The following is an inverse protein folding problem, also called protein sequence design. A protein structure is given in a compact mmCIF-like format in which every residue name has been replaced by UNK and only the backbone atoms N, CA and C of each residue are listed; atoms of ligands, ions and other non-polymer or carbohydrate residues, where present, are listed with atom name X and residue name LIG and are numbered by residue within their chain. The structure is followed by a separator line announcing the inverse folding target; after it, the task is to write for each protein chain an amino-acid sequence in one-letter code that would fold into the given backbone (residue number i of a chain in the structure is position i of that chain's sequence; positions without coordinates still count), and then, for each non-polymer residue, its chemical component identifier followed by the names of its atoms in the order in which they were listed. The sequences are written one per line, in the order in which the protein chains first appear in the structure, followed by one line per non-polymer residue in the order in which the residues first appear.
data_IF_300333663548
#
_entry.id   IF_300333663548
#
_cell.length_a   1.000
_cell.length_b   1.000
_cell.length_c   1.000
_cell.angle_alpha   90.00
_cell.angle_beta   90.00
_cell.angle_gamma   90.00
#
_symmetry.space_group_name_H-M   'P 1'
#
loop_
_entity.id
_entity.type
_entity.pdbx_description
1 polymer ?
#
# COMPACT_ATOMS: atom_id res chain seq x y z
N UNK A 1 -7.42 19.82 8.15
CA UNK A 1 -6.69 19.66 6.40
C UNK A 1 -7.63 19.20 5.25
N UNK A 2 -7.23 20.13 4.28
CA UNK A 2 -8.01 19.88 3.09
C UNK A 2 -7.61 18.79 2.20
N UNK A 3 -7.88 18.12 2.05
CA UNK A 3 -7.44 16.51 1.22
C UNK A 3 -7.47 17.52 -0.61
N UNK A 4 -6.95 18.13 -0.99
CA UNK A 4 -6.67 18.76 -2.07
C UNK A 4 -6.62 16.90 -2.97
N UNK A 5 -7.98 16.74 -3.82
CA UNK A 5 -8.29 15.42 -4.38
C UNK A 5 -7.56 15.39 -5.60
N UNK A 6 -6.45 15.60 -5.80
CA UNK A 6 -5.52 15.40 -6.90
C UNK A 6 -5.75 14.27 -7.67
N UNK A 7 -7.01 14.90 -8.74
CA UNK A 7 -7.55 14.14 -9.73
C UNK A 7 -6.44 13.40 -10.46
N UNK A 8 -6.25 12.35 -10.49
CA UNK A 8 -4.85 11.33 -11.63
C UNK A 8 -5.47 11.62 -12.86
N UNK A 9 -4.48 11.82 -13.19
CA UNK A 9 -4.31 12.16 -14.78
C UNK A 9 -4.46 10.86 -15.45
N UNK A 10 -5.31 10.69 -16.35
CA UNK A 10 -5.63 9.50 -17.04
C UNK A 10 -3.81 8.64 -17.91
N UNK A 11 -3.89 7.04 -17.69
CA UNK A 11 -3.13 6.67 -18.31
C UNK A 11 -1.87 7.21 -19.02
N UNK A 12 -3.01 7.42 -20.45
CA UNK A 12 -2.72 8.87 -21.76
C UNK A 12 -2.66 9.87 -21.86
N UNK A 13 -2.83 10.34 -20.76
CA UNK A 13 -2.15 11.75 -20.20
C UNK A 13 -0.84 11.78 -19.36
N UNK A 14 -0.70 10.99 -18.77
CA UNK A 14 0.76 10.41 -18.14
C UNK A 14 1.93 10.21 -18.76
N UNK A 15 1.40 9.46 -19.90
CA UNK A 15 2.14 8.93 -20.94
C UNK A 15 2.62 10.06 -21.69
N UNK A 16 1.95 11.22 -21.87
CA UNK A 16 2.47 12.57 -22.53
C UNK A 16 3.04 13.17 -21.95
N UNK A 17 2.19 13.19 -20.61
CA UNK A 17 3.20 14.16 -19.54
C UNK A 17 4.82 13.76 -19.57
N UNK A 18 5.19 12.88 -19.38
CA UNK A 18 6.47 12.15 -18.99
C UNK A 18 7.19 12.43 -20.44
N UNK A 19 6.28 12.01 -21.76
CA UNK A 19 7.11 12.05 -23.00
C UNK A 19 7.30 13.74 -23.37
N UNK A 20 6.69 14.52 -23.12
CA UNK A 20 6.80 15.94 -22.73
C UNK A 20 7.98 16.60 -21.89
N UNK A 21 7.96 15.37 -21.33
CA UNK A 21 9.11 15.88 -19.80
C UNK A 21 10.42 15.63 -20.53
N UNK A 22 10.88 14.23 -21.24
CA UNK A 22 11.80 13.63 -21.36
C UNK A 22 12.13 14.65 -22.70
N UNK A 23 11.52 14.72 -23.84
CA UNK A 23 11.57 15.58 -24.69
C UNK A 23 12.21 17.03 -23.95
N UNK A 24 12.05 17.91 -23.31
CA UNK A 24 12.22 18.88 -22.39
C UNK A 24 13.69 18.90 -21.64
N UNK A 25 14.14 17.66 -21.15
CA UNK A 25 15.57 17.36 -21.04
C UNK A 25 15.91 16.89 -21.91
N UNK A 26 16.16 16.62 -22.68
CA UNK A 26 16.63 15.94 -23.93
C UNK A 26 17.37 17.30 -24.40
N UNK A 27 16.14 18.53 -24.82
CA UNK A 27 16.68 19.99 -25.64
C UNK A 27 17.22 20.83 -24.29
N UNK A 28 17.14 20.35 -23.10
CA UNK A 28 17.89 21.21 -22.63
C UNK A 28 19.47 20.99 -21.92
N UNK A 29 20.14 21.92 -22.31
CA UNK A 29 21.39 22.28 -22.56
C UNK A 29 22.14 22.91 -20.99
N UNK A 30 22.67 21.82 -20.53
CA UNK A 30 23.08 22.58 -19.00
C UNK A 30 24.44 23.65 -18.55
N UNK A 31 24.61 24.48 -18.38
CA UNK A 31 25.80 25.30 -18.60
C UNK A 31 26.93 24.41 -17.46
N UNK A 32 27.94 24.75 -18.43
CA UNK A 32 28.88 23.66 -17.47
C UNK A 32 29.42 24.25 -16.08
N UNK A 33 29.22 26.11 -15.74
CA UNK A 33 28.88 26.44 -14.71
C UNK A 33 28.61 25.91 -14.15
N UNK A 34 27.50 25.05 -13.70
CA UNK A 34 25.95 24.57 -13.42
C UNK A 34 26.38 23.52 -13.47
N UNK A 35 27.01 22.27 -13.88
CA UNK A 35 26.84 20.99 -14.07
C UNK A 35 26.56 20.27 -12.60
N UNK A 36 27.37 20.80 -11.91
CA UNK A 36 28.05 20.13 -10.00
C UNK A 36 26.40 20.62 -9.79
N UNK A 37 26.20 21.61 -9.50
CA UNK A 37 25.28 21.74 -8.80
C UNK A 37 23.65 21.62 -9.10
N UNK A 38 23.53 21.29 -10.53
CA UNK A 38 22.19 20.71 -11.05
C UNK A 38 22.33 19.11 -10.64
N UNK A 39 23.38 18.63 -10.86
CA UNK A 39 23.20 16.91 -10.67
C UNK A 39 23.26 17.01 -9.32
N UNK A 40 23.49 17.97 -8.37
CA UNK A 40 23.39 17.48 -6.78
C UNK A 40 22.12 17.83 -6.54
N UNK A 41 21.89 18.68 -6.99
CA UNK A 41 20.00 19.10 -6.72
C UNK A 41 19.10 18.08 -7.54
N UNK A 42 19.35 17.29 -8.61
CA UNK A 42 18.40 16.59 -9.22
C UNK A 42 18.87 15.25 -8.19
N UNK A 43 20.40 15.10 -8.08
CA UNK A 43 20.27 13.68 -6.97
C UNK A 43 19.46 13.90 -6.12
N UNK A 44 19.82 15.24 -4.99
CA UNK A 44 18.79 15.42 -3.79
C UNK A 44 17.29 14.99 -3.88
N UNK A 45 16.76 15.70 -4.79
CA UNK A 45 15.50 15.38 -5.29
C UNK A 45 15.19 14.12 -5.53
N UNK A 46 16.01 12.90 -6.40
CA UNK A 46 15.55 11.71 -6.30
C UNK A 46 15.72 11.02 -4.67
N UNK A 47 16.65 11.50 -4.04
CA UNK A 47 16.78 11.19 -2.67
C UNK A 47 15.87 10.84 -1.87
N UNK A 48 15.55 12.41 -1.86
CA UNK A 48 13.64 12.88 -0.93
C UNK A 48 12.43 12.35 -1.61
N UNK A 49 12.46 11.98 -2.84
CA UNK A 49 11.17 10.73 -2.96
C UNK A 49 11.43 9.39 -3.01
N UNK A 50 12.69 9.28 -2.86
CA UNK A 50 13.12 7.91 -2.58
C UNK A 50 12.60 7.77 -0.69
N UNK A 51 13.17 8.42 -0.33
CA UNK A 51 13.03 8.47 1.74
C UNK A 51 11.34 8.95 1.87
N UNK A 52 10.45 9.89 0.98
CA UNK A 52 9.01 10.31 1.13
C UNK A 52 8.23 8.46 0.74
N UNK A 53 8.97 7.66 -0.54
CA UNK A 53 8.02 6.55 -0.66
C UNK A 53 8.98 5.53 0.63
N UNK A 54 9.44 5.57 0.87
CA UNK A 54 10.44 4.25 2.17
C UNK A 54 9.39 4.77 3.53
N UNK A 55 9.22 6.01 4.02
CA UNK A 55 8.33 6.61 4.57
C UNK A 55 7.18 6.13 4.39
N UNK A 56 6.38 6.69 3.87
CA UNK A 56 5.23 6.12 3.76
C UNK A 56 4.53 4.30 3.59
N UNK A 57 5.49 3.75 2.74
CA UNK A 57 5.66 2.36 2.70
C UNK A 57 5.83 1.87 4.25
N UNK A 58 6.79 2.26 4.88
CA UNK A 58 6.73 1.73 6.60
C UNK A 58 5.97 2.64 7.52
N UNK A 59 5.17 2.87 6.85
CA UNK A 59 3.88 3.63 7.89
C UNK A 59 2.70 2.89 7.53
N UNK A 60 2.16 2.07 5.89
CA UNK A 60 1.39 1.50 5.94
C UNK A 60 1.70 0.35 6.56
N UNK A 61 2.87 -0.51 6.50
CA UNK A 61 3.53 -1.75 7.40
C UNK A 61 2.86 -1.89 8.82
N UNK A 62 3.09 -0.44 9.34
CA UNK A 62 2.64 -0.76 10.61
C UNK A 62 1.49 -0.61 11.02
N UNK A 63 1.08 -0.25 9.97
CA UNK A 63 -0.56 -0.44 10.48
C UNK A 63 -1.38 -1.44 10.31
N UNK A 64 -0.44 -2.17 9.30
CA UNK A 64 -0.89 -3.84 9.23
C UNK A 64 -0.11 -4.85 10.19
N UNK A 65 0.34 -4.29 10.79
CA UNK A 65 0.88 -4.83 12.05
C UNK A 65 0.14 -4.67 12.93
N UNK A 66 -0.64 -3.20 13.58
CA UNK A 66 -1.57 -3.08 14.09
C UNK A 66 -3.16 -3.62 14.19
N UNK A 67 -3.46 -3.97 12.82
CA UNK A 67 -4.40 -4.75 12.21
C UNK A 67 -4.45 -6.01 12.68
N UNK A 68 -3.27 -6.32 12.78
CA UNK A 68 -3.21 -8.33 12.38
C UNK A 68 -3.50 -8.56 13.98
N UNK A 69 -2.45 -7.49 14.77
CA UNK A 69 -2.87 -7.96 16.98
C UNK A 69 -4.13 -7.72 17.19
N UNK A 70 -5.05 -6.11 16.48
CA UNK A 70 -5.85 -6.43 16.83
C UNK A 70 -7.02 -7.39 16.67
N UNK A 71 -6.64 -7.85 15.48
CA UNK A 71 -7.56 -9.11 14.72
C UNK A 71 -7.23 -10.09 15.56
N UNK A 72 -5.89 -10.49 15.79
CA UNK A 72 -5.96 -11.59 17.17
C UNK A 72 -6.61 -11.65 17.98
N UNK A 73 -6.35 -10.79 18.58
CA UNK A 73 -6.99 -10.21 20.00
C UNK A 73 -8.66 -9.91 19.74
N UNK A 74 -9.56 -9.45 19.16
CA UNK A 74 -11.01 -10.00 18.52
C UNK A 74 -11.24 -11.47 18.37
N UNK A 75 -10.07 -11.88 17.73
CA UNK A 75 -10.74 -13.69 17.62
C UNK A 75 -10.39 -14.44 18.83
N UNK A 76 -9.41 -13.95 19.98
CA UNK A 76 -9.35 -14.85 21.04
C UNK A 76 -10.98 -14.33 21.61
N UNK A 77 -11.47 -12.97 21.81
CA UNK A 77 -12.34 -12.70 22.17
C UNK A 77 -13.70 -13.42 21.93
N UNK A 78 -13.82 -13.46 20.60
CA UNK A 78 -15.26 -14.34 19.78
C UNK A 78 -14.68 -16.10 19.77
N UNK A 79 -13.78 -16.45 19.98
CA UNK A 79 -13.44 -17.94 20.51
C UNK A 79 -14.02 -17.76 22.25
N UNK A 80 -13.80 -17.05 22.55
CA UNK A 80 -14.54 -16.99 24.51
C UNK A 80 -15.91 -16.99 24.27
N UNK A 81 -16.67 -16.03 23.14
CA UNK A 81 -17.91 -16.13 22.97
C UNK A 81 -18.76 -17.20 22.66
N UNK A 82 -17.82 -17.88 21.50
CA UNK A 82 -18.52 -18.84 21.15
C UNK A 82 -18.03 -20.58 21.84
N UNK A 83 -17.34 -20.22 22.87
CA UNK A 83 -17.54 -21.14 23.68
C UNK A 83 -18.56 -21.07 25.02
N UNK A 84 -19.11 -19.60 25.44
CA UNK A 84 -20.13 -19.61 26.54
C UNK A 84 -21.59 -19.31 25.96
N UNK A 85 -21.34 -18.94 25.08
CA UNK A 85 -23.26 -19.38 23.66
C UNK A 85 -23.15 -20.18 22.56
N UNK A 86 -23.29 -20.93 22.04
CA UNK A 86 -23.74 -21.53 21.07
C UNK A 86 -24.44 -21.26 19.89
N UNK A 87 -23.75 -21.37 18.46
CA UNK A 87 -24.93 -20.69 17.58
C UNK A 87 -25.93 -21.37 17.70
N UNK A 88 -27.24 -20.40 17.61
CA UNK A 88 -28.51 -20.93 17.59
C UNK A 88 -29.45 -21.13 16.25
N UNK A 89 -28.50 -21.67 15.51
CA UNK A 89 -29.04 -22.14 14.20
C UNK A 89 -29.56 -21.43 13.55
N UNK A 90 -29.84 -21.86 12.27
CA UNK A 90 -31.29 -21.17 11.02
C UNK A 90 -32.36 -22.23 10.76
N UNK A 91 -32.37 -23.28 11.84
CA UNK A 91 -32.95 -24.36 11.46
C UNK A 91 -34.66 -23.86 12.52
N UNK A 92 -34.73 -23.58 13.90
CA UNK A 92 -35.58 -22.49 14.34
C UNK A 92 -35.87 -21.38 14.61
N UNK A 93 -35.59 -20.74 13.86
CA UNK A 93 -35.87 -19.44 14.02
C UNK A 93 -36.92 -18.66 14.64
N UNK A 94 -36.86 -18.28 16.21
CA UNK A 94 -37.55 -17.83 17.16
C UNK A 94 -36.79 -16.58 17.80
N UNK A 95 -37.63 -15.39 17.09
CA UNK A 95 -36.85 -14.10 17.81
C UNK A 95 -37.01 -13.40 19.21
N UNK A 96 -36.69 -14.58 20.05
CA UNK A 96 -36.40 -14.16 21.42
C UNK A 96 -34.90 -13.37 21.70
N UNK A 97 -34.95 -12.73 22.72
CA UNK A 97 -33.47 -11.96 23.01
C UNK A 97 -32.29 -12.86 23.10
N UNK A 98 -32.83 -14.58 23.66
CA UNK A 98 -31.68 -15.83 23.52
C UNK A 98 -31.27 -16.02 22.28
N UNK A 99 -31.93 -15.94 20.98
CA UNK A 99 -31.72 -16.17 19.80
C UNK A 99 -31.02 -14.88 19.02
N UNK A 100 -31.66 -13.71 19.03
CA UNK A 100 -31.34 -12.06 18.58
C UNK A 100 -30.24 -11.91 18.82
N UNK A 101 -29.70 -11.89 19.45
CA UNK A 101 -28.20 -11.31 20.12
C UNK A 101 -27.08 -12.02 19.93
N UNK A 102 -27.34 -13.57 19.90
CA UNK A 102 -26.02 -13.72 20.12
C UNK A 102 -25.85 -14.65 18.73
N UNK A 103 -27.22 -14.58 17.53
CA UNK A 103 -27.57 -14.47 16.12
C UNK A 103 -26.47 -13.35 15.52
N UNK A 104 -26.86 -11.98 15.86
CA UNK A 104 -26.26 -10.64 15.39
C UNK A 104 -25.24 -10.53 16.23
N UNK A 105 -24.49 -11.24 17.26
CA UNK A 105 -22.86 -11.19 17.40
C UNK A 105 -22.46 -11.68 16.65
N UNK A 106 -22.31 -12.64 16.23
CA UNK A 106 -21.75 -14.17 15.17
C UNK A 106 -21.90 -13.14 13.43
N UNK A 107 -23.32 -12.71 13.36
CA UNK A 107 -23.04 -12.25 12.04
C UNK A 107 -22.48 -10.74 11.93
N UNK A 108 -22.28 -9.89 12.70
CA UNK A 108 -21.17 -9.15 13.18
C UNK A 108 -19.62 -8.88 12.92
N UNK A 109 -19.50 -10.05 14.03
CA UNK A 109 -18.13 -10.72 13.81
C UNK A 109 -17.65 -11.19 12.38
N UNK A 110 -18.58 -11.84 11.92
CA UNK A 110 -18.38 -12.32 10.17
C UNK A 110 -17.70 -11.07 9.44
N UNK A 111 -18.86 -10.03 9.47
CA UNK A 111 -18.73 -9.04 8.65
C UNK A 111 -17.79 -8.34 9.06
N UNK A 112 -17.54 -8.36 10.50
CA UNK A 112 -15.93 -7.39 10.58
C UNK A 112 -14.85 -8.59 9.79
N UNK A 113 -14.81 -9.65 10.01
CA UNK A 113 -13.60 -10.37 9.33
C UNK A 113 -13.50 -10.20 7.93
N UNK A 114 -14.91 -10.68 7.00
CA UNK A 114 -14.64 -10.16 5.54
C UNK A 114 -14.21 -8.77 5.57
N UNK A 115 -14.77 -7.48 6.05
CA UNK A 115 -14.34 -6.35 5.92
C UNK A 115 -12.59 -6.01 6.38
N UNK A 116 -12.34 -6.51 6.97
CA UNK A 116 -10.92 -6.49 7.83
C UNK A 116 -10.09 -7.67 6.26
N UNK A 117 -10.55 -8.90 6.04
CA UNK A 117 -9.89 -9.65 5.01
C UNK A 117 -9.80 -8.76 4.05
N UNK A 118 -10.72 -8.06 3.05
CA UNK A 118 -10.68 -7.18 2.25
C UNK A 118 -9.55 -6.32 2.30
N UNK A 119 -10.03 -5.43 3.44
CA UNK A 119 -8.95 -3.86 3.78
C UNK A 119 -7.40 -4.40 3.61
N UNK A 120 -7.11 -5.64 4.24
CA UNK A 120 -5.75 -5.72 4.01
C UNK A 120 -5.55 -6.37 2.52
N UNK A 121 -6.21 -7.15 1.70
CA UNK A 121 -6.06 -7.43 0.80
C UNK A 121 -5.97 -6.40 -0.48
N UNK A 122 -6.69 -5.41 -0.22
CA UNK A 122 -6.17 -4.04 -1.06
C UNK A 122 -5.14 -3.59 -0.70
N UNK A 123 -4.73 -3.52 0.63
CA UNK A 123 -3.71 -2.81 1.25
C UNK A 123 -2.31 -3.56 0.27
N UNK A 124 -2.05 -4.98 0.44
CA UNK A 124 -1.33 -5.78 -0.04
C UNK A 124 -0.92 -5.52 -1.28
N UNK A 125 -2.35 -5.04 -2.42
CA UNK A 125 -2.55 -5.31 -3.95
C UNK A 125 -2.27 -3.53 -4.31
N UNK A 126 -1.97 -2.86 -3.52
CA UNK A 126 -1.33 -0.84 -3.31
C UNK A 126 0.08 -1.29 -2.92
N UNK A 127 0.34 -2.66 -2.38
CA UNK A 127 2.06 -2.10 -2.04
C UNK A 127 3.09 -3.05 -2.41
N UNK A 128 2.30 -3.55 -3.75
CA UNK A 128 2.50 -4.48 -4.97
C UNK A 128 4.11 -3.70 -5.58
N UNK A 129 5.15 -3.95 -5.77
CA UNK A 129 6.39 -3.27 -6.85
C UNK A 129 5.80 -3.51 -8.09
N UNK A 130 5.03 -2.69 -8.64
CA UNK A 130 4.49 -2.63 -10.13
C UNK A 130 5.17 -1.21 -10.60
N UNK A 131 6.37 -1.00 -11.16
CA UNK A 131 6.41 0.09 -11.89
C UNK A 131 6.15 -0.02 -13.25
N UNK A 132 4.97 1.28 -13.79
CA UNK A 132 4.60 1.83 -15.03
C UNK A 132 5.65 1.98 -15.83
N UNK A 133 6.51 1.70 -16.32
CA UNK A 133 7.37 1.81 -17.64
C UNK A 133 6.76 2.88 -18.29
N UNK A 134 7.32 3.84 -19.10
CA UNK A 134 7.08 4.83 -20.02
C UNK A 134 6.76 4.22 -21.14
N UNK A 135 6.16 3.77 -22.46
CA UNK A 135 5.58 2.84 -23.89
C UNK A 135 7.14 3.64 -24.47
N UNK A 136 7.64 4.66 -24.34
CA UNK A 136 8.34 5.36 -24.81
C UNK A 136 10.13 4.45 -24.63
N UNK A 137 9.65 4.19 -23.06
CA UNK A 137 11.59 3.42 -23.09
C UNK A 137 11.31 1.98 -23.40
N UNK A 138 10.18 1.87 -24.15
CA UNK A 138 10.45 0.06 -24.85
C UNK A 138 10.72 -0.07 -26.60
N UNK A 139 11.63 1.60 -26.82
CA UNK A 139 12.20 1.33 -27.90
C UNK A 139 13.51 1.48 -28.44
N UNK A 140 14.24 0.71 -28.86
CA UNK A 140 15.71 0.50 -29.02
C UNK A 140 16.02 1.89 -29.49
N UNK A 141 17.10 3.10 -28.61
CA UNK A 141 16.76 4.70 -29.11
C UNK A 141 18.18 3.75 -30.90
N UNK A 142 17.83 4.90 -31.83
CA UNK A 142 19.12 4.61 -32.80
C UNK A 142 20.77 5.01 -32.03
N UNK A 143 20.87 5.43 -30.95
CA UNK A 143 21.66 5.94 -30.65
C UNK A 143 22.71 5.16 -29.70
N UNK A 144 21.86 3.89 -29.08
CA UNK A 144 22.89 2.82 -28.60
C UNK A 144 22.92 3.10 -27.17
N UNK A 145 22.69 4.34 -26.32
CA UNK A 145 22.72 4.68 -25.39
C UNK A 145 21.31 4.11 -24.43
N UNK A 146 21.54 3.78 -23.28
CA UNK A 146 20.19 2.94 -22.12
C UNK A 146 19.63 4.24 -22.13
N UNK A 147 18.49 4.30 -22.18
CA UNK A 147 17.29 5.23 -21.48
C UNK A 147 17.09 6.17 -20.42
N UNK A 148 17.72 4.78 -19.54
CA UNK A 148 18.45 5.62 -18.00
C UNK A 148 19.73 4.80 -17.72
N UNK A 149 20.75 5.19 -17.24
CA UNK A 149 21.57 4.87 -16.17
C UNK A 149 21.36 4.35 -14.74
N UNK A 150 20.37 5.24 -14.20
CA UNK A 150 19.87 4.41 -12.56
C UNK A 150 19.06 3.88 -12.44
N UNK A 151 17.98 3.55 -13.68
CA UNK A 151 16.92 2.61 -13.35
C UNK A 151 16.68 1.49 -14.15
N UNK A 152 16.44 0.51 -12.88
CA UNK A 152 16.84 -1.32 -13.45
C UNK A 152 16.08 -1.51 -14.82
N UNK A 153 15.19 -1.32 -15.35
CA UNK A 153 14.25 -1.54 -16.94
C UNK A 153 15.19 -0.88 -18.12
N UNK A 154 15.59 0.93 -17.30
CA UNK A 154 16.26 1.50 -18.43
C UNK A 154 18.14 0.48 -18.47
N UNK A 155 18.69 0.28 -17.39
CA UNK A 155 19.97 -0.46 -17.69
C UNK A 155 19.80 -2.08 -18.25
N UNK A 156 18.32 -2.52 -18.08
CA UNK A 156 18.32 -3.91 -18.66
C UNK A 156 17.67 -4.21 -20.17
N UNK A 157 17.49 -2.83 -20.88
CA UNK A 157 16.90 -2.79 -21.79
C UNK A 157 18.18 -2.82 -22.70
N UNK A 158 19.47 -2.38 -22.61
CA UNK A 158 20.78 -2.77 -23.16
C UNK A 158 21.70 -3.78 -22.85
N UNK A 159 22.48 -4.36 -23.06
CA UNK A 159 22.97 -5.31 -22.86
C UNK A 159 24.04 -5.08 -22.08
N UNK A 160 24.70 -5.57 -21.11
CA UNK A 160 25.76 -5.21 -20.23
C UNK A 160 27.11 -4.37 -20.78
N UNK A 161 27.78 -5.09 -21.79
CA UNK A 161 29.04 -4.59 -22.97
C UNK A 161 28.55 -3.19 -23.09
N UNK A 162 27.26 -3.04 -24.08
CA UNK A 162 26.57 -1.73 -24.34
C UNK A 162 26.82 -0.58 -23.50
N UNK A 163 26.04 -0.85 -21.97
CA UNK A 163 25.96 -0.59 -21.14
C UNK A 163 27.39 0.26 -20.67
N UNK A 164 28.13 -0.30 -20.43
CA UNK A 164 29.93 -0.17 -20.23
C UNK A 164 29.98 0.61 -21.08
N UNK A 165 30.05 0.49 -22.71
CA UNK A 165 30.39 1.59 -23.45
C UNK A 165 29.43 2.51 -23.79
N UNK A 166 28.67 2.72 -23.18
CA UNK A 166 27.96 3.85 -23.09
C UNK A 166 28.64 4.76 -21.80
N UNK A 167 28.66 4.45 -20.80
CA UNK A 167 29.19 4.87 -19.52
C UNK A 167 30.62 5.52 -20.38
N UNK A 168 31.99 4.84 -20.35
CA UNK A 168 32.65 5.14 -21.30
C UNK A 168 33.03 6.21 -22.20
N UNK A 169 31.46 6.18 -23.02
CA UNK A 169 31.78 7.25 -24.04
C UNK A 169 31.25 8.27 -23.20
N UNK A 170 30.41 8.11 -22.08
CA UNK A 170 29.90 9.83 -21.62
C UNK A 170 30.99 10.03 -20.72
N UNK A 171 31.56 9.33 -19.92
CA UNK A 171 32.69 9.38 -19.04
C UNK A 171 33.82 10.85 -19.58
N UNK A 172 34.04 10.57 -20.66
CA UNK A 172 35.04 11.19 -21.13
C UNK A 172 36.37 11.85 -20.84
N UNK A 173 36.84 12.67 -20.53
CA UNK A 173 37.86 12.96 -20.35
C UNK A 173 37.96 14.11 -18.68
N UNK A 174 36.76 14.60 -18.82
CA UNK A 174 36.13 15.83 -17.45
C UNK A 174 35.40 15.03 -16.88
N UNK A 175 34.25 13.97 -17.36
CA UNK A 175 33.05 13.63 -17.04
C UNK A 175 32.05 14.62 -16.71
N UNK A 176 31.74 15.49 -17.31
CA UNK A 176 31.24 16.44 -17.53
C UNK A 176 29.96 16.37 -18.08
N UNK A 177 30.10 15.42 -19.12
CA UNK A 177 28.89 14.86 -20.38
C UNK A 177 28.21 13.85 -19.51
N UNK A 178 28.56 12.75 -18.68
CA UNK A 178 27.89 12.27 -18.19
C UNK A 178 27.67 12.98 -16.50
N UNK A 179 27.81 13.97 -16.45
CA UNK A 179 27.31 14.43 -14.83
C UNK A 179 25.73 15.26 -15.47
N UNK A 180 26.05 16.22 -16.75
CA UNK A 180 24.58 16.06 -17.36
C UNK A 180 23.62 15.23 -17.59
N UNK A 181 24.08 14.12 -18.42
CA UNK A 181 23.39 12.95 -18.52
C UNK A 181 22.38 12.62 -17.06
N UNK A 182 23.59 12.13 -16.53
CA UNK A 182 23.03 11.63 -15.05
C UNK A 182 21.62 12.78 -14.14
N UNK A 183 22.39 14.17 -14.26
CA UNK A 183 21.45 14.74 -13.92
C UNK A 183 20.14 14.76 -14.48
N UNK A 184 19.77 14.64 -15.83
CA UNK A 184 18.76 14.33 -16.56
C UNK A 184 17.81 13.39 -16.19
N UNK A 185 18.54 11.71 -15.92
CA UNK A 185 18.22 10.43 -15.64
C UNK A 185 17.66 11.01 -14.00
N UNK A 186 18.25 11.43 -12.96
CA UNK A 186 17.78 11.79 -11.66
C UNK A 186 16.36 12.88 -11.86
N UNK A 187 16.59 13.83 -12.43
CA UNK A 187 14.76 14.52 -12.72
C UNK A 187 14.00 14.01 -13.35
N UNK A 188 14.49 12.86 -14.35
CA UNK A 188 12.84 12.14 -14.91
C UNK A 188 12.47 11.09 -14.26
N UNK A 189 13.49 10.51 -13.43
CA UNK A 189 13.35 9.38 -12.45
C UNK A 189 12.89 9.72 -11.20
N UNK A 190 13.02 10.71 -10.67
CA UNK A 190 12.62 11.35 -9.69
C UNK A 190 10.82 11.91 -9.85
N UNK A 191 10.48 12.39 -11.01
CA UNK A 191 9.30 12.66 -11.35
C UNK A 191 8.21 11.07 -11.43
N UNK A 192 9.10 9.87 -12.26
CA UNK A 192 8.59 8.64 -12.23
C UNK A 192 8.35 7.94 -10.81
N UNK A 193 9.03 8.26 -9.87
CA UNK A 193 8.77 7.78 -8.42
C UNK A 193 7.57 8.81 -7.97
N UNK A 194 7.66 9.59 -7.92
CA UNK A 194 6.97 10.97 -7.51
C UNK A 194 5.15 10.20 -7.73
N UNK A 195 5.10 10.30 -9.21
CA UNK A 195 3.88 9.95 -9.64
C UNK A 195 3.52 8.46 -9.07
N UNK A 196 4.55 7.76 -9.43
CA UNK A 196 3.76 6.20 -8.39
C UNK A 196 3.48 6.61 -7.20
N UNK A 197 4.34 7.22 -6.37
CA UNK A 197 3.96 7.10 -4.94
C UNK A 197 2.59 8.08 -5.26
N UNK A 198 2.00 8.79 -5.78
CA UNK A 198 0.82 9.64 -5.32
C UNK A 198 -0.31 8.29 -5.79
N UNK A 199 0.08 7.59 -7.02
CA UNK A 199 -0.56 6.95 -7.62
C UNK A 199 -1.31 5.36 -6.33
N UNK A 200 0.12 4.99 -5.40
CA UNK A 200 0.37 4.28 -4.19
C UNK A 200 -0.84 4.90 -3.30
N UNK A 201 -0.43 6.05 -2.55
CA UNK A 201 -1.27 7.15 -2.31
C UNK A 201 -2.87 6.94 -2.46
N UNK A 202 -3.27 7.16 -3.58
CA UNK A 202 -4.12 7.17 -3.79
C UNK A 202 -5.02 5.85 -4.04
N UNK A 203 -4.26 4.70 -3.83
CA UNK A 203 -4.72 3.42 -3.67
C UNK A 203 -4.71 2.75 -2.36
N UNK A 204 -4.10 4.02 -1.37
CA UNK A 204 -4.19 3.53 0.10
C UNK A 204 -5.32 3.53 0.25
N UNK A 205 -6.59 4.90 -0.29
CA UNK A 205 -7.40 5.95 0.29
C UNK A 205 -8.68 4.44 0.62
N UNK A 206 -9.16 3.92 -0.46
CA UNK A 206 -9.94 2.94 -0.11
C UNK A 206 -9.96 1.72 1.20
N UNK A 207 -8.55 1.23 1.36
CA UNK A 207 -7.95 0.32 2.65
C UNK A 207 -8.38 1.19 3.85
N UNK A 208 -7.62 2.71 3.76
CA UNK A 208 -7.95 3.16 4.99
C UNK A 208 -9.65 3.17 5.30
N UNK A 209 -10.82 3.80 4.37
CA UNK A 209 -11.76 3.73 4.21
C UNK A 209 -12.71 2.37 4.83
N UNK A 210 -11.92 1.09 4.46
CA UNK A 210 -12.48 -0.06 4.76
C UNK A 210 -12.08 -0.36 5.81
N UNK A 211 -11.02 0.06 6.44
CA UNK A 211 -10.52 -0.23 7.73
C UNK A 211 -11.34 0.68 9.22
N UNK A 212 -11.68 2.14 8.76
CA UNK A 212 -12.34 2.88 9.41
C UNK A 212 -13.96 2.12 9.55
N UNK A 213 -14.72 1.39 8.49
CA UNK A 213 -15.55 0.93 8.44
C UNK A 213 -15.77 -0.74 9.06
N UNK A 214 -14.55 -1.30 9.15
CA UNK A 214 -13.60 -2.32 10.19
C UNK A 214 -14.11 -2.10 11.68
N UNK A 215 -13.38 -0.92 11.81
CA UNK A 215 -13.55 -0.48 13.37
C UNK A 215 -14.54 0.18 14.34
N UNK A 216 -15.67 0.43 12.75
CA UNK A 216 -16.82 0.87 13.53
C UNK A 216 -17.98 -0.39 13.76
N UNK A 217 -17.59 -1.50 12.98
CA UNK A 217 -18.22 -2.90 13.35
C UNK A 217 -17.80 -3.68 14.11
N UNK A 218 -16.60 -3.51 14.18
CA UNK A 218 -15.89 -3.99 15.86
C UNK A 218 -16.47 -3.25 17.50
N UNK A 219 -17.08 -1.96 17.33
CA UNK A 219 -17.07 -1.62 18.19
C UNK A 219 -19.03 -1.91 18.34
N UNK A 220 -19.47 -2.63 17.09
CA UNK A 220 -21.12 -2.55 17.15
C UNK A 220 -20.90 -3.98 17.49
N UNK A 221 -19.95 -4.87 17.40
CA UNK A 221 -19.57 -6.33 17.93
C UNK A 221 -19.32 -6.51 19.49
N UNK A 222 -18.57 -5.31 20.15
CA UNK A 222 -18.56 -5.23 21.31
C UNK A 222 -19.94 -4.70 21.77
N UNK A 223 -20.52 -4.08 21.61
CA UNK A 223 -21.52 -3.63 22.80
C UNK A 223 -22.72 -4.67 22.75
N UNK A 224 -23.30 -5.29 21.46
CA UNK A 224 -23.44 -6.69 21.02
C UNK A 224 -23.22 -7.89 21.99
N UNK A 225 -21.95 -8.05 21.95
CA UNK A 225 -21.26 -9.18 23.00
C UNK A 225 -21.73 -8.57 24.72
N UNK A 226 -21.31 -7.74 24.77
CA UNK A 226 -21.58 -7.36 26.13
C UNK A 226 -22.86 -7.42 26.63
N UNK A 227 -24.16 -6.86 25.43
CA UNK A 227 -25.88 -6.83 25.73
C UNK A 227 -26.18 -8.80 26.14
N UNK A 228 -25.06 -9.09 25.46
CA UNK A 228 -25.24 -11.10 24.94
C UNK A 228 -25.03 -11.25 26.57
N UNK A 229 -24.30 -11.04 27.02
CA UNK A 229 -23.27 -11.11 28.60
C UNK A 229 -24.73 -11.00 29.52
N UNK A 230 -24.92 -9.68 29.53
CA UNK A 230 -25.80 -8.74 30.45
C UNK A 230 -27.65 -10.01 30.50
N UNK A 231 -27.86 -10.03 29.05
CA UNK A 231 -29.22 -10.77 28.87
C UNK A 231 -29.71 -12.03 28.82
N UNK A 232 -28.34 -12.91 27.85
CA UNK A 232 -28.40 -14.09 27.56
C UNK A 232 -27.70 -15.14 28.67
N UNK A 233 -28.51 -15.75 29.42
CA UNK A 233 -27.73 -16.86 30.13
C UNK A 233 -26.88 -17.94 28.94
N UNK A 234 -25.81 -17.93 29.39
CA UNK A 234 -24.38 -18.70 28.67
C UNK A 234 -25.39 -20.29 28.46
N UNK A 235 -25.18 -20.59 27.29
CA UNK A 235 -25.50 -22.39 27.20
C UNK A 235 -24.83 -22.97 27.47
N UNK A 236 -23.68 -23.22 27.56
CA UNK A 236 -22.69 -23.90 27.99
C UNK A 236 -22.46 -23.44 29.81
N UNK A 237 -23.21 -23.19 30.40
CA UNK A 237 -22.99 -22.79 31.75
C UNK A 237 -22.20 -24.76 32.24
N UNK A 238 -21.19 -25.24 32.86
CA UNK A 238 -20.29 -25.76 33.30
C UNK A 238 -21.44 -26.41 34.27
N UNK A 239 -21.71 -27.66 34.04
CA UNK A 239 -22.56 -28.50 34.80
C UNK A 239 -21.17 -28.95 36.05
N UNK A 240 -21.28 -28.27 37.21
CA UNK A 240 -20.86 -29.14 38.83
C UNK A 240 -21.66 -29.45 38.54
N UNK A 241 -22.40 -31.34 38.70
CA UNK A 241 -23.68 -31.84 39.58
C UNK A 241 -23.81 -31.41 40.76
N UNK A 242 -24.75 -31.53 41.15
CA UNK A 242 -25.07 -31.22 42.44
C UNK A 242 -24.42 -32.27 43.53
N UNK A 243 -24.18 -33.54 43.09
CA UNK A 243 -23.61 -34.77 43.86
C UNK A 243 -21.93 -34.90 44.30
N UNK A 244 -21.60 -33.10 44.33
CA UNK A 244 -20.54 -32.91 44.96
C UNK A 244 -20.68 -32.37 46.56
N UNK A 245 -21.43 -32.19 46.50
CA UNK A 245 -22.03 -31.60 47.83
C UNK A 245 -21.99 -31.98 49.11
N UNK A 246 -22.06 -33.63 48.82
CA UNK A 246 -22.29 -34.60 49.75
C UNK A 246 -21.17 -35.36 49.74
N UNK A 247 -20.13 -35.40 50.30
CA UNK A 247 -19.21 -36.19 51.10
C UNK A 247 -18.07 -35.72 52.04
#
# INVERSE_FOLDING_TARGET
MMSQSFKQPGKTERDAGISALIKRMNDWNIPEKAVDRVHEAARASLNEVKALTEYEDGKVSRLLTVIAFLSAVVGAVFTRFATDYAWPGLDNINPSAGWLLPTSTYFTFFIYAVVVTWSVFTALNAIRPTFNVPATWNGHDATGLPPSMIFYNGMLDVSAPKWGEAFETLAGEEGTDLKRYYAKCYVIEAYLVAEKVAQKLAAINPCVNALRAAMVILMVFFVLFAATIAFVDPTHSGAVPPSLLTN
#
